data_IF_270611078732
#
_entry.id   IF_270611078732
#
_cell.length_a   1.000
_cell.length_b   1.000
_cell.length_c   1.000
_cell.angle_alpha   90.00
_cell.angle_beta   90.00
_cell.angle_gamma   90.00
#
_symmetry.space_group_name_H-M   'P 1'
#
loop_
_entity.id
_entity.type
_entity.pdbx_description
1 polymer ?
#
# COMPACT_ATOMS: atom_id res chain seq x y z
N UNK A 1 -22.11 -25.06 12.87
CA UNK A 1 -21.06 -24.56 13.91
C UNK A 1 -19.98 -24.98 13.64
N UNK A 2 -19.39 -25.95 13.65
CA UNK A 2 -18.41 -26.42 12.87
C UNK A 2 -17.37 -25.88 11.92
N UNK A 3 -18.06 -26.07 10.96
CA UNK A 3 -17.51 -25.40 9.27
C UNK A 3 -16.85 -24.04 9.72
N UNK A 4 -17.70 -22.80 10.22
CA UNK A 4 -17.52 -21.59 9.92
C UNK A 4 -16.78 -21.82 11.19
N UNK A 5 -16.30 -21.89 12.54
CA UNK A 5 -15.19 -21.76 12.97
C UNK A 5 -13.79 -22.35 12.62
N UNK A 6 -13.86 -23.52 11.71
CA UNK A 6 -12.92 -24.08 10.91
C UNK A 6 -12.06 -23.16 9.88
N UNK A 7 -13.46 -22.79 9.25
CA UNK A 7 -12.76 -21.19 8.42
C UNK A 7 -12.78 -20.42 8.48
N UNK A 8 -12.72 -19.81 9.92
CA UNK A 8 -12.51 -19.06 10.48
C UNK A 8 -10.98 -18.93 11.14
N UNK A 9 -10.69 -20.25 11.90
CA UNK A 9 -9.23 -20.34 12.21
C UNK A 9 -8.28 -20.44 10.92
N UNK A 10 -8.76 -20.90 10.09
CA UNK A 10 -7.70 -21.06 8.57
C UNK A 10 -8.00 -19.70 7.92
N UNK A 11 -8.79 -18.45 8.19
CA UNK A 11 -8.66 -16.99 7.44
C UNK A 11 -8.09 -16.31 8.08
N UNK A 12 -7.88 -16.25 9.63
CA UNK A 12 -7.26 -15.77 10.56
C UNK A 12 -5.70 -15.44 10.29
N UNK A 13 -4.85 -16.79 10.38
CA UNK A 13 -3.91 -16.45 10.08
C UNK A 13 -3.17 -16.22 8.33
N UNK A 14 -4.19 -16.42 7.93
CA UNK A 14 -3.96 -15.83 5.94
C UNK A 14 -3.88 -14.27 6.02
N UNK A 15 -4.95 -13.97 6.90
CA UNK A 15 -5.30 -12.21 6.75
C UNK A 15 -4.27 -11.88 7.64
N UNK A 16 -3.39 -12.17 8.89
CA UNK A 16 -2.30 -12.16 9.56
C UNK A 16 -1.06 -11.85 8.49
N UNK A 17 -0.74 -12.92 7.97
CA UNK A 17 0.16 -13.02 7.03
C UNK A 17 0.11 -11.83 6.01
N UNK A 18 -0.85 -11.61 4.88
CA UNK A 18 -1.15 -10.82 4.29
C UNK A 18 -0.85 -9.33 4.83
N UNK A 19 -1.30 -9.07 6.24
CA UNK A 19 -1.20 -7.78 6.06
C UNK A 19 0.66 -7.64 6.96
N UNK A 20 0.69 -8.64 7.36
CA UNK A 20 2.43 -8.27 7.31
C UNK A 20 3.27 -8.24 5.85
N UNK A 21 3.20 -8.98 4.95
CA UNK A 21 3.29 -9.23 4.24
C UNK A 21 3.05 -7.48 3.21
N UNK A 22 1.90 -7.02 3.09
CA UNK A 22 1.40 -5.71 2.72
C UNK A 22 2.43 -4.29 3.69
N UNK A 23 3.23 -4.67 5.06
CA UNK A 23 3.54 -3.61 5.78
C UNK A 23 5.05 -3.59 5.51
N UNK A 24 5.39 -5.43 4.92
CA UNK A 24 7.13 -5.33 4.77
C UNK A 24 7.41 -4.51 3.10
N UNK A 25 6.37 -4.98 2.28
CA UNK A 25 6.18 -4.69 0.97
C UNK A 25 5.98 -3.03 0.91
N UNK A 26 5.48 -1.94 1.85
CA UNK A 26 5.50 -1.02 1.85
C UNK A 26 6.54 -0.48 2.54
N UNK A 27 7.41 -0.85 3.23
CA UNK A 27 8.74 -0.03 3.85
C UNK A 27 9.97 -0.86 2.61
N UNK A 28 9.35 -1.89 1.85
CA UNK A 28 11.07 -2.31 1.79
C UNK A 28 11.86 -1.68 0.69
N UNK A 29 11.11 -0.62 -0.38
CA UNK A 29 11.69 0.13 -1.10
C UNK A 29 13.02 1.62 -0.37
N UNK A 30 12.54 1.74 0.77
CA UNK A 30 13.01 2.65 1.99
C UNK A 30 14.13 1.77 2.32
N UNK A 31 13.59 0.95 3.17
CA UNK A 31 15.18 0.10 3.63
C UNK A 31 16.49 -0.48 2.83
N UNK A 32 15.79 -1.39 1.40
CA UNK A 32 16.65 -0.96 0.25
C UNK A 32 17.23 0.00 0.17
N UNK A 33 16.94 1.10 0.25
CA UNK A 33 18.06 2.90 0.17
C UNK A 33 18.74 2.47 1.20
N UNK A 34 18.49 2.14 2.20
CA UNK A 34 19.49 2.13 3.08
C UNK A 34 20.55 1.24 3.12
N UNK A 35 20.05 -0.07 2.64
CA UNK A 35 21.16 -1.11 2.43
C UNK A 35 22.34 -0.68 1.08
N UNK A 36 21.51 -0.16 0.22
CA UNK A 36 22.59 0.41 -0.66
C UNK A 36 23.83 1.84 -0.66
N UNK A 37 23.06 2.53 0.61
CA UNK A 37 23.70 3.62 0.85
C UNK A 37 25.00 2.97 1.47
N UNK A 38 24.59 2.30 2.73
CA UNK A 38 25.17 1.23 3.79
C UNK A 38 26.62 0.59 2.30
N UNK A 39 25.79 0.13 1.74
CA UNK A 39 26.70 -1.00 0.72
C UNK A 39 27.77 -0.32 -0.58
N UNK A 40 26.66 1.07 -0.77
CA UNK A 40 27.98 2.09 -1.56
C UNK A 40 29.02 2.83 -0.65
N UNK A 41 29.19 2.79 0.36
CA UNK A 41 29.85 3.14 1.93
C UNK A 41 31.29 1.82 2.05
N UNK A 42 30.50 0.69 1.76
CA UNK A 42 31.73 -0.39 1.50
C UNK A 42 31.35 -1.04 2.93
N UNK A 43 30.39 -0.87 3.49
CA UNK A 43 29.80 -1.89 4.72
C UNK A 43 29.51 -3.67 4.28
N UNK A 44 30.44 -4.20 5.15
CA UNK A 44 29.70 -5.62 4.97
C UNK A 44 28.59 -6.00 4.92
N UNK A 45 27.99 -7.54 3.90
CA UNK A 45 26.25 -7.55 3.61
C UNK A 45 25.83 -7.64 5.23
N UNK A 46 26.61 -8.53 6.17
CA UNK A 46 26.10 -9.13 7.51
C UNK A 46 25.83 -8.03 8.00
N UNK A 47 26.95 -6.96 8.21
CA UNK A 47 26.58 -5.43 9.35
C UNK A 47 25.41 -4.76 8.11
N UNK A 48 25.13 -4.92 7.59
CA UNK A 48 24.40 -3.58 6.75
C UNK A 48 22.66 -4.51 7.73
N UNK A 49 22.88 -5.57 7.30
CA UNK A 49 21.54 -6.33 7.75
C UNK A 49 21.59 -6.45 9.30
N UNK A 50 22.35 -6.50 10.06
CA UNK A 50 22.84 -6.00 11.97
C UNK A 50 22.29 -4.48 11.90
N UNK A 51 22.90 -3.65 11.11
CA UNK A 51 22.53 -2.60 10.63
C UNK A 51 21.01 -1.73 10.68
N UNK A 52 20.50 -2.64 9.61
CA UNK A 52 18.91 -2.29 9.04
C UNK A 52 18.16 -2.88 10.61
N UNK A 53 18.44 -3.88 11.38
CA UNK A 53 18.17 -4.60 12.43
C UNK A 53 17.46 -3.09 13.67
N UNK A 54 18.02 -2.43 13.76
CA UNK A 54 18.25 -1.21 14.57
C UNK A 54 17.71 -0.07 14.47
N UNK A 55 17.12 0.29 13.49
CA UNK A 55 17.04 1.37 12.37
C UNK A 55 14.73 0.81 12.57
N UNK A 56 14.35 1.45 13.14
CA UNK A 56 12.93 1.68 13.65
C UNK A 56 11.95 1.85 12.59
N UNK A 57 12.57 2.68 11.99
CA UNK A 57 11.96 3.74 10.80
C UNK A 57 11.51 2.82 9.74
N UNK A 58 11.93 1.16 9.48
CA UNK A 58 11.86 0.54 8.63
C UNK A 58 10.48 -0.59 8.97
N UNK A 59 9.57 -0.51 10.03
CA UNK A 59 8.89 -1.11 10.74
C UNK A 59 9.31 -2.80 10.46
N UNK A 60 8.52 -3.66 9.67
CA UNK A 60 8.41 -5.04 9.41
C UNK A 60 10.06 -5.78 9.11
N UNK A 61 10.24 -4.68 8.13
CA UNK A 61 11.44 -4.81 7.53
C UNK A 61 12.29 -5.14 8.28
N UNK A 62 12.77 -4.11 9.70
CA UNK A 62 13.61 -4.16 10.69
C UNK A 62 13.24 -5.56 11.65
N UNK A 63 11.98 -6.15 11.45
CA UNK A 63 11.53 -7.06 12.16
C UNK A 63 12.45 -8.34 11.73
N UNK A 64 12.63 -8.50 10.32
CA UNK A 64 12.84 -9.27 9.67
C UNK A 64 14.41 -9.15 9.35
N UNK A 65 14.76 -8.03 8.87
CA UNK A 65 16.28 -8.11 9.34
C UNK A 65 16.86 -8.31 10.77
N UNK A 66 16.34 -8.12 11.89
CA UNK A 66 16.11 -8.60 13.19
C UNK A 66 16.82 -9.92 13.60
N UNK A 67 15.71 -10.82 13.02
CA UNK A 67 15.34 -12.03 12.68
C UNK A 67 16.58 -12.92 12.00
N UNK A 68 17.26 -11.90 11.02
CA UNK A 68 18.85 -12.48 9.99
C UNK A 68 19.77 -12.03 11.13
N UNK A 69 19.86 -10.99 11.62
CA UNK A 69 20.94 -9.99 11.72
C UNK A 69 21.10 -11.31 13.44
N UNK A 70 20.32 -12.24 14.14
CA UNK A 70 19.91 -13.19 15.25
C UNK A 70 20.63 -14.65 14.56
N UNK A 71 20.49 -14.50 13.75
CA UNK A 71 20.32 -15.97 12.96
C UNK A 71 21.95 -15.73 12.80
N UNK A 72 22.63 -15.05 12.01
CA UNK A 72 24.31 -14.32 11.87
C UNK A 72 24.95 -14.16 13.63
N UNK A 73 24.31 -13.54 14.47
CA UNK A 73 25.16 -13.33 15.33
C UNK A 73 24.93 -14.31 16.62
N UNK A 74 23.90 -14.81 16.92
CA UNK A 74 23.36 -15.32 18.04
C UNK A 74 23.63 -16.80 17.65
N UNK A 75 23.46 -17.42 16.64
CA UNK A 75 23.43 -18.59 16.42
C UNK A 75 24.62 -18.99 15.09
N UNK A 76 25.96 -18.14 15.10
CA UNK A 76 26.78 -18.28 14.04
C UNK A 76 26.68 -18.37 13.21
N UNK A 77 25.59 -18.79 12.22
CA UNK A 77 25.43 -19.02 10.71
C UNK A 77 26.01 -18.15 9.65
N UNK A 78 26.31 -18.87 8.54
CA UNK A 78 26.81 -17.81 7.43
C UNK A 78 25.41 -17.42 7.21
N UNK A 79 26.21 -15.84 6.08
CA UNK A 79 24.86 -15.06 5.38
C UNK A 79 24.29 -15.64 4.80
N UNK A 80 25.05 -16.79 3.73
CA UNK A 80 23.84 -17.64 2.94
C UNK A 80 23.02 -18.43 3.65
N UNK A 81 23.14 -19.26 4.41
CA UNK A 81 22.04 -19.82 5.09
C UNK A 81 21.08 -18.81 6.10
N UNK A 82 21.58 -18.09 6.65
CA UNK A 82 20.75 -17.25 7.82
C UNK A 82 19.44 -16.53 6.34
N UNK A 83 19.99 -16.17 5.19
CA UNK A 83 19.30 -15.69 4.08
C UNK A 83 18.41 -16.50 3.88
N UNK A 84 18.69 -18.07 3.40
CA UNK A 84 17.84 -18.70 3.13
C UNK A 84 16.93 -19.37 3.67
N UNK A 85 17.51 -19.12 5.08
CA UNK A 85 16.36 -19.69 5.89
C UNK A 85 15.39 -18.31 6.14
N UNK A 86 15.81 -17.09 5.86
CA UNK A 86 14.69 -15.84 5.64
C UNK A 86 13.91 -15.94 4.90
N UNK A 87 14.15 -16.38 3.62
CA UNK A 87 13.13 -16.60 2.92
C UNK A 87 12.10 -17.42 3.10
N UNK A 88 12.56 -18.48 3.41
CA UNK A 88 11.28 -19.52 4.12
C UNK A 88 10.79 -19.01 4.90
N UNK A 89 10.74 -18.45 5.39
CA UNK A 89 10.08 -17.88 6.38
C UNK A 89 8.84 -16.50 6.29
N UNK A 90 9.60 -15.98 5.40
CA UNK A 90 8.94 -14.20 5.11
C UNK A 90 7.47 -14.26 4.37
N UNK A 91 6.24 -13.74 4.80
CA UNK A 91 5.22 -14.05 3.63
C UNK A 91 5.69 -13.12 2.44
N UNK A 92 6.24 -11.58 2.86
CA UNK A 92 6.47 -10.90 1.09
C UNK A 92 7.32 -12.04 0.24
N UNK A 93 6.74 -12.14 -1.00
CA UNK A 93 7.62 -12.11 -1.87
C UNK A 93 8.85 -11.00 -2.73
N UNK A 94 8.27 -9.88 -2.73
CA UNK A 94 9.46 -8.97 -2.86
C UNK A 94 10.57 -9.10 -2.10
N UNK A 95 10.19 -9.43 -0.77
CA UNK A 95 11.51 -9.57 0.14
C UNK A 95 12.29 -10.67 -0.30
N UNK A 96 11.70 -12.00 -0.65
CA UNK A 96 12.50 -13.13 -0.65
C UNK A 96 13.09 -13.10 -1.86
N UNK A 97 12.66 -12.21 -3.10
CA UNK A 97 13.15 -12.36 -4.30
C UNK A 97 14.47 -11.12 -4.51
N UNK A 98 14.37 -10.21 -3.28
CA UNK A 98 15.50 -9.97 -2.54
C UNK A 98 16.46 -10.30 -2.84
N UNK A 99 15.96 -11.36 -1.62
CA UNK A 99 16.68 -12.04 -0.27
C UNK A 99 17.84 -13.28 -1.06
N UNK A 100 16.42 -13.66 -2.46
CA UNK A 100 17.13 -14.50 -3.21
C UNK A 100 18.38 -14.01 -4.34
N UNK A 101 18.12 -13.06 -4.80
CA UNK A 101 19.58 -12.43 -5.65
C UNK A 101 20.62 -11.97 -4.44
N UNK A 102 20.60 -11.69 -3.49
CA UNK A 102 21.78 -11.59 -2.78
C UNK A 102 22.32 -12.75 -2.34
N UNK A 103 21.38 -13.71 -2.35
CA UNK A 103 22.19 -15.03 -2.15
C UNK A 103 22.72 -15.41 -3.45
N UNK A 104 22.41 -15.04 -4.76
CA UNK A 104 22.66 -15.99 -6.08
C UNK A 104 24.58 -14.49 -6.10
N UNK A 105 23.75 -13.11 -5.53
CA UNK A 105 25.39 -12.62 -6.14
C UNK A 105 26.45 -12.60 -5.34
N UNK A 106 26.41 -13.38 -3.98
CA UNK A 106 27.12 -14.22 -3.38
C UNK A 106 28.03 -15.39 -4.03
N UNK A 107 26.65 -15.75 -4.36
CA UNK A 107 27.61 -17.57 -4.61
C UNK A 107 28.07 -17.47 -6.22
N UNK A 108 27.63 -16.52 -6.98
CA UNK A 108 28.19 -16.61 -8.16
C UNK A 108 30.09 -15.54 -8.20
N UNK A 109 29.93 -15.18 -7.40
CA UNK A 109 31.38 -14.27 -6.74
C UNK A 109 30.93 -12.80 -7.36
N UNK A 110 30.08 -12.46 -7.81
CA UNK A 110 29.23 -11.07 -8.35
C UNK A 110 29.79 -9.82 -6.93
N UNK A 111 29.39 -8.37 -7.58
CA UNK A 111 29.45 -7.74 -6.63
C UNK A 111 27.86 -7.18 -5.95
N UNK A 112 27.77 -7.31 -5.51
CA UNK A 112 26.83 -7.05 -3.85
C UNK A 112 26.54 -5.21 -3.97
N UNK A 113 27.23 -4.72 -4.71
CA UNK A 113 27.16 -2.80 -4.40
C UNK A 113 26.13 -2.91 -5.70
N UNK A 114 26.16 -3.23 -6.88
CA UNK A 114 25.35 -2.86 -8.05
C UNK A 114 24.22 -3.39 -7.69
N UNK A 115 23.90 -4.30 -7.22
CA UNK A 115 22.61 -5.51 -6.97
C UNK A 115 21.64 -4.43 -6.76
N UNK A 116 22.54 -4.17 -4.97
CA UNK A 116 21.52 -3.58 -4.04
C UNK A 116 21.44 -1.92 -4.44
N UNK A 117 22.34 -1.15 -5.15
CA UNK A 117 21.67 -0.15 -6.03
C UNK A 117 20.67 0.00 -6.94
N UNK A 118 20.96 -1.37 -8.19
CA UNK A 118 19.86 -1.37 -9.23
C UNK A 118 18.26 -1.79 -8.47
N UNK A 119 18.27 -3.05 -7.51
CA UNK A 119 16.87 -3.05 -6.59
C UNK A 119 16.14 -1.94 -6.00
N UNK A 120 17.26 -1.35 -4.83
CA UNK A 120 16.75 -0.14 -4.44
C UNK A 120 16.25 0.77 -5.40
N UNK A 121 16.64 1.59 -6.20
CA UNK A 121 16.14 1.53 -7.54
C UNK A 121 14.91 1.45 -8.23
N UNK A 122 14.84 0.30 -8.43
CA UNK A 122 13.76 -0.43 -9.05
C UNK A 122 12.73 -0.06 -7.93
N UNK A 123 12.66 -0.80 -7.61
CA UNK A 123 11.55 -0.71 -5.88
C UNK A 123 11.14 0.21 -5.81
N UNK A 124 12.03 1.69 -5.41
CA UNK A 124 11.75 3.15 -5.56
C UNK A 124 10.95 3.62 -7.24
N UNK A 125 11.34 3.11 -8.26
CA UNK A 125 10.72 3.29 -9.35
C UNK A 125 9.27 3.26 -8.91
N UNK A 126 8.95 1.61 -8.84
CA UNK A 126 7.64 0.90 -8.90
C UNK A 126 6.86 1.57 -7.95
N UNK A 127 7.44 1.92 -6.15
CA UNK A 127 6.52 2.63 -5.81
C UNK A 127 6.13 4.03 -5.97
N UNK A 128 6.60 4.38 -6.61
CA UNK A 128 6.70 6.08 -7.17
C UNK A 128 5.46 5.71 -8.39
N UNK A 129 5.62 5.08 -9.30
CA UNK A 129 4.31 4.48 -10.06
C UNK A 129 3.30 4.01 -9.16
N UNK A 130 3.29 3.52 -8.42
CA UNK A 130 2.19 2.73 -7.33
C UNK A 130 1.37 4.27 -6.97
N UNK A 131 2.52 4.86 -6.42
CA UNK A 131 1.59 6.82 -6.20
C UNK A 131 1.37 7.33 -7.06
N UNK A 132 1.57 7.36 -8.00
CA UNK A 132 1.61 7.99 -8.99
C UNK A 132 0.10 7.46 -9.40
N UNK A 133 -0.24 6.52 -10.21
CA UNK A 133 -1.35 5.63 -10.28
C UNK A 133 -2.49 6.04 -9.01
N UNK A 134 -2.40 5.94 -8.11
CA UNK A 134 -3.14 5.92 -6.77
C UNK A 134 -3.74 7.44 -6.89
N UNK A 135 -2.83 8.67 -6.91
CA UNK A 135 -3.12 9.91 -7.04
C UNK A 135 -3.80 10.08 -8.16
N UNK A 136 -3.69 9.51 -9.52
CA UNK A 136 -4.25 9.48 -10.98
C UNK A 136 -5.70 8.89 -10.60
N UNK A 137 -6.09 8.22 -9.76
CA UNK A 137 -7.57 7.21 -9.69
C UNK A 137 -8.11 8.35 -8.70
N UNK A 138 -7.16 9.27 -7.61
CA UNK A 138 -7.85 9.90 -6.72
C UNK A 138 -8.40 11.26 -7.78
N UNK A 139 -7.65 11.68 -8.83
CA UNK A 139 -7.67 12.84 -9.49
C UNK A 139 -9.66 12.51 -10.13
N UNK A 140 -9.31 11.26 -11.04
CA UNK A 140 -10.42 10.85 -11.51
C UNK A 140 -11.48 10.76 -10.81
N UNK A 141 -11.49 10.15 -9.54
CA UNK A 141 -12.85 10.42 -8.38
C UNK A 141 -13.23 11.86 -7.84
N UNK A 142 -12.11 12.73 -8.43
CA UNK A 142 -12.61 14.16 -7.56
C UNK A 142 -13.19 14.58 -9.08
N UNK A 143 -12.82 14.52 -10.60
CA UNK A 143 -13.52 15.11 -11.82
C UNK A 143 -14.64 14.36 -11.32
N UNK A 144 -15.11 13.33 -11.22
CA UNK A 144 -16.30 12.60 -11.33
C UNK A 144 -17.26 13.11 -10.22
N UNK A 145 -16.58 13.19 -9.06
CA UNK A 145 -17.13 14.14 -8.05
C UNK A 145 -17.87 15.12 -8.74
N UNK A 146 -16.89 16.41 -9.25
CA UNK A 146 -17.56 17.81 -9.45
C UNK A 146 -18.61 17.76 -10.46
N UNK A 147 -18.30 16.91 -11.52
CA UNK A 147 -19.23 16.49 -12.44
C UNK A 147 -20.48 16.18 -12.06
N UNK A 148 -20.97 15.31 -11.58
CA UNK A 148 -21.65 14.40 -11.62
C UNK A 148 -22.48 14.61 -10.26
N UNK A 149 -21.62 14.47 -8.79
CA UNK A 149 -22.22 14.94 -7.96
C UNK A 149 -22.35 16.63 -7.34
N UNK A 150 -21.90 17.49 -8.22
CA UNK A 150 -21.61 18.98 -7.94
C UNK A 150 -22.74 19.78 -9.36
N UNK A 151 -22.29 19.38 -10.40
CA UNK A 151 -22.48 19.92 -11.48
C UNK A 151 -24.03 19.36 -12.19
N UNK A 152 -24.01 18.51 -12.17
CA UNK A 152 -25.34 18.04 -12.22
C UNK A 152 -26.59 17.72 -11.13
N UNK A 153 -26.17 18.26 -9.63
CA UNK A 153 -27.46 18.19 -9.34
C UNK A 153 -27.89 20.40 -9.40
N UNK A 154 -26.83 20.92 -9.58
CA UNK A 154 -26.58 22.03 -9.63
C UNK A 154 -27.74 22.30 -11.41
N UNK A 155 -27.52 22.14 -12.26
CA UNK A 155 -28.44 21.94 -13.40
C UNK A 155 -29.61 21.57 -13.07
N UNK A 156 -29.71 20.88 -12.35
CA UNK A 156 -31.37 20.40 -12.22
C UNK A 156 -31.97 21.30 -11.52
N UNK A 157 -31.24 21.74 -10.42
CA UNK A 157 -31.70 23.05 -9.20
C UNK A 157 -32.26 24.14 -10.48
N UNK A 158 -31.15 24.36 -11.00
CA UNK A 158 -31.13 26.02 -11.44
C UNK A 158 -32.76 25.20 -12.33
N UNK A 159 -32.85 24.41 -13.05
CA UNK A 159 -34.31 23.80 -14.36
C UNK A 159 -34.97 24.30 -13.32
N UNK A 160 -35.67 23.15 -12.59
CA UNK A 160 -36.89 23.48 -11.39
C UNK A 160 -36.44 24.73 -10.89
N UNK A 161 -36.09 25.70 -10.49
CA UNK A 161 -36.47 27.28 -10.03
C UNK A 161 -36.88 27.81 -10.84
N UNK A 162 -36.21 27.83 -12.28
CA UNK A 162 -36.63 28.41 -13.14
C UNK A 162 -38.37 28.36 -13.52
N UNK A 163 -38.35 26.83 -13.81
CA UNK A 163 -39.81 26.47 -13.79
C UNK A 163 -40.61 27.09 -12.79
N UNK A 164 -40.46 26.87 -11.85
CA UNK A 164 -41.11 27.34 -10.76
C UNK A 164 -41.58 28.93 -10.49
N UNK A 165 -40.73 29.87 -10.88
CA UNK A 165 -40.78 31.32 -11.30
C UNK A 165 -41.75 31.54 -12.34
N UNK A 166 -41.37 30.51 -13.37
CA UNK A 166 -42.53 31.28 -14.55
C UNK A 166 -43.87 30.54 -14.18
N UNK A 167 -43.95 29.42 -13.84
CA UNK A 167 -45.25 28.82 -13.79
C UNK A 167 -45.87 28.96 -12.64
N UNK A 168 -45.23 29.85 -11.50
CA UNK A 168 -46.11 30.39 -10.72
C UNK A 168 -46.58 29.13 -9.51
N UNK A 169 -45.96 27.59 -9.69
CA UNK A 169 -46.89 26.77 -8.81
C UNK A 169 -46.02 26.22 -7.94
N UNK A 170 -47.20 25.78 -7.21
CA UNK A 170 -46.86 25.42 -5.56
C UNK A 170 -46.05 23.78 -5.30
N UNK A 171 -46.30 23.06 -6.62
CA UNK A 171 -46.30 22.02 -6.54
C UNK A 171 -44.29 21.50 -7.07
N UNK A 172 -43.96 23.14 -7.94
CA UNK A 172 -42.47 23.22 -8.18
C UNK A 172 -41.89 23.69 -6.86
N UNK A 173 -42.33 24.55 -6.03
CA UNK A 173 -41.61 24.66 -4.55
C UNK A 173 -41.54 23.40 -3.77
N UNK A 174 -42.59 22.68 -3.57
CA UNK A 174 -42.52 21.35 -3.15
C UNK A 174 -41.55 20.50 -3.61
N UNK A 175 -41.41 19.88 -4.79
CA UNK A 175 -40.53 19.25 -5.53
C UNK A 175 -38.73 19.66 -5.53
N UNK A 176 -38.60 21.27 -5.24
CA UNK A 176 -37.53 22.05 -5.17
C UNK A 176 -37.40 21.86 -3.44
N UNK A 177 -37.73 21.52 -2.60
CA UNK A 177 -37.83 21.08 -1.62
C UNK A 177 -37.29 19.63 -1.42
N UNK A 178 -37.95 18.57 -1.78
CA UNK A 178 -37.59 16.88 -1.84
C UNK A 178 -36.44 17.04 -2.48
N UNK A 179 -35.87 17.52 -3.43
CA UNK A 179 -34.79 17.85 -4.18
C UNK A 179 -33.92 17.97 -3.14
N UNK A 180 -33.58 19.07 -2.84
CA UNK A 180 -32.56 19.66 -1.58
C UNK A 180 -32.57 18.94 -0.18
N UNK A 181 -33.66 18.29 -0.10
CA UNK A 181 -33.85 17.57 1.70
C UNK A 181 -33.73 16.11 1.08
N UNK A 182 -33.85 15.84 0.11
CA UNK A 182 -33.38 14.50 0.09
C UNK A 182 -32.99 13.58 -0.82
N UNK A 183 -33.04 14.30 -2.16
CA UNK A 183 -32.10 14.25 -3.14
C UNK A 183 -30.65 14.36 -2.97
N UNK A 184 -30.35 15.29 -2.65
CA UNK A 184 -28.66 15.85 -2.52
C UNK A 184 -28.12 14.97 -1.52
N UNK A 185 -28.69 14.78 -0.78
CA UNK A 185 -28.28 14.53 0.43
C UNK A 185 -27.59 12.91 -0.03
N UNK A 186 -29.04 12.27 -0.48
CA UNK A 186 -28.53 10.95 -1.26
C UNK A 186 -27.28 10.70 -2.12
N UNK A 187 -27.23 12.09 -2.59
CA UNK A 187 -26.56 11.78 -3.93
C UNK A 187 -25.14 11.71 -3.41
N UNK A 188 -24.54 12.60 -2.26
CA UNK A 188 -23.90 13.02 -1.85
C UNK A 188 -23.35 11.91 -0.71
N UNK A 189 -23.97 11.06 -0.29
CA UNK A 189 -24.28 9.83 0.69
C UNK A 189 -23.43 8.77 -0.32
N UNK A 190 -24.10 8.18 -1.36
CA UNK A 190 -23.77 7.75 -2.24
C UNK A 190 -22.14 7.70 -2.98
N UNK A 191 -22.01 8.96 -3.33
CA UNK A 191 -20.57 9.59 -3.66
C UNK A 191 -19.58 9.05 -2.46
N UNK A 192 -19.96 9.41 -1.06
CA UNK A 192 -19.16 9.70 -0.39
C UNK A 192 -18.73 7.65 0.01
N UNK A 193 -19.99 6.77 -0.30
CA UNK A 193 -19.40 5.65 0.21
C UNK A 193 -18.84 4.89 -1.31
N UNK A 194 -18.96 5.28 -2.50
CA UNK A 194 -18.38 4.90 -3.47
C UNK A 194 -16.68 4.78 -3.22
N UNK A 195 -16.70 6.06 -2.91
CA UNK A 195 -15.11 6.39 -2.38
C UNK A 195 -14.67 5.84 -1.49
N UNK A 196 -15.66 5.54 -0.39
CA UNK A 196 -14.89 4.48 0.88
C UNK A 196 -14.53 3.07 -0.06
N UNK A 197 -15.34 2.52 -0.69
CA UNK A 197 -15.37 1.45 -1.11
C UNK A 197 -13.90 1.29 -1.82
N UNK A 198 -13.85 2.18 -2.77
CA UNK A 198 -12.75 2.61 -4.05
C UNK A 198 -11.44 2.82 -3.26
N UNK A 199 -11.35 3.49 -2.07
CA UNK A 199 -10.14 3.42 -1.28
C UNK A 199 -9.98 2.45 -0.70
N UNK A 200 -8.38 1.63 -0.79
CA UNK A 200 -8.13 0.54 0.15
C UNK A 200 -7.58 0.83 1.17
N UNK A 201 -8.52 0.60 2.16
CA UNK A 201 -7.41 1.43 3.19
C UNK A 201 -6.16 0.67 3.56
N UNK A 202 -5.19 1.33 3.76
CA UNK A 202 -4.00 0.93 3.92
C UNK A 202 -3.10 0.27 5.85
#
# INVERSE_FOLDING_TARGET
MGFVVYTFHLMYPKNRAKLRERKIDSNLPYALNFISAMSAAGVAPHEIFISLSKQGIYGEVKEEAARIARDITLLGMDIVTALKRAMERTPSERFRDFLQGVVVTITSGGSLKPYFMAKAEQYMRENRQKQKTFLETLGVMAEAYVTAAVAGPLFVLIVISLLTIIQGSESGITFLHLFVFLILPLIHLGFALGVKFMTPEV
#
